data_IF_026832408855
#
_entry.id   IF_026832408855
#
_cell.length_a   1.000
_cell.length_b   1.000
_cell.length_c   1.000
_cell.angle_alpha   90.00
_cell.angle_beta   90.00
_cell.angle_gamma   90.00
#
_symmetry.space_group_name_H-M   'P 1'
#
loop_
_entity.id
_entity.type
_entity.pdbx_description
1 polymer ?
#
# COMPACT_ATOMS: atom_id res chain seq x y z
N UNK A 1 -21.91 -23.87 38.62
CA UNK A 1 -20.80 -24.94 38.42
C UNK A 1 -20.39 -24.69 36.87
N UNK A 2 -19.23 -24.33 36.01
CA UNK A 2 -18.49 -24.07 35.39
C UNK A 2 -17.80 -25.00 34.81
N UNK A 3 -18.25 -25.54 33.53
CA UNK A 3 -17.48 -26.71 32.73
C UNK A 3 -16.91 -26.14 31.50
N UNK A 4 -15.84 -27.19 31.26
CA UNK A 4 -15.35 -26.86 30.00
C UNK A 4 -15.49 -28.07 28.93
N UNK A 5 -15.84 -28.44 28.10
CA UNK A 5 -16.22 -29.10 27.30
C UNK A 5 -15.28 -29.10 25.49
N UNK A 6 -14.77 -30.13 24.84
CA UNK A 6 -14.22 -29.71 23.84
C UNK A 6 -15.61 -30.20 22.73
N UNK A 7 -15.95 -29.54 21.73
CA UNK A 7 -16.92 -29.71 20.79
C UNK A 7 -16.61 -29.50 18.98
N UNK A 8 -15.97 -30.63 18.60
CA UNK A 8 -15.74 -30.34 16.86
C UNK A 8 -13.84 -29.63 17.30
N UNK A 9 -13.14 -29.62 18.03
CA UNK A 9 -11.84 -29.44 18.34
C UNK A 9 -12.16 -28.16 19.34
N UNK A 10 -12.76 -27.61 19.54
CA UNK A 10 -13.05 -26.20 19.99
C UNK A 10 -13.63 -25.96 21.62
N UNK A 11 -12.59 -26.07 22.12
CA UNK A 11 -12.95 -25.70 23.83
C UNK A 11 -14.31 -24.36 23.55
N UNK A 12 -15.45 -24.90 24.98
CA UNK A 12 -16.66 -24.64 24.86
C UNK A 12 -16.80 -24.84 26.35
N UNK A 13 -16.66 -23.09 26.90
CA UNK A 13 -16.97 -23.07 28.34
C UNK A 13 -18.52 -22.43 28.55
N UNK A 14 -19.01 -23.27 29.40
CA UNK A 14 -20.29 -22.80 30.21
C UNK A 14 -19.97 -22.61 31.41
N UNK A 15 -20.99 -21.02 31.50
CA UNK A 15 -20.81 -19.74 32.50
C UNK A 15 -21.70 -19.87 33.05
N UNK A 16 -22.44 -19.98 34.20
CA UNK A 16 -23.82 -19.59 35.07
C UNK A 16 -23.88 -17.97 34.84
N UNK A 17 -24.57 -17.48 34.06
CA UNK A 17 -24.68 -15.83 34.08
C UNK A 17 -25.12 -15.06 35.13
N UNK A 18 -24.94 -14.35 36.11
CA UNK A 18 -25.08 -13.57 37.33
C UNK A 18 -26.63 -13.10 36.92
N UNK A 19 -27.10 -12.08 36.46
CA UNK A 19 -28.24 -11.62 36.45
C UNK A 19 -29.16 -12.03 36.13
N UNK A 20 -29.56 -13.49 35.11
CA UNK A 20 -30.75 -14.17 34.70
C UNK A 20 -30.41 -15.85 35.28
N UNK A 21 -29.35 -16.02 35.79
CA UNK A 21 -29.61 -17.42 36.43
C UNK A 21 -29.22 -18.36 35.34
N UNK A 22 -29.30 -17.77 34.26
CA UNK A 22 -29.16 -18.77 33.08
C UNK A 22 -27.18 -19.71 32.57
N UNK A 23 -27.08 -20.58 31.98
CA UNK A 23 -25.98 -21.12 32.12
C UNK A 23 -26.21 -20.97 30.22
N UNK A 24 -24.94 -20.02 30.13
CA UNK A 24 -24.38 -19.72 29.01
C UNK A 24 -22.98 -20.37 28.11
N UNK A 25 -23.05 -20.38 27.58
CA UNK A 25 -22.14 -21.18 26.16
C UNK A 25 -21.39 -20.50 25.37
N UNK A 26 -20.02 -20.09 25.41
CA UNK A 26 -19.13 -19.84 24.69
C UNK A 26 -17.81 -20.52 24.04
N UNK A 27 -18.32 -20.29 22.75
CA UNK A 27 -17.51 -21.33 21.70
C UNK A 27 -16.14 -20.30 21.31
N UNK A 28 -15.06 -20.91 22.28
CA UNK A 28 -13.52 -20.32 22.06
C UNK A 28 -12.82 -20.74 20.71
N UNK A 29 -11.65 -19.94 20.28
CA UNK A 29 -10.53 -20.51 19.20
C UNK A 29 -9.82 -19.91 19.87
N UNK A 30 -8.83 -21.09 20.28
CA UNK A 30 -7.60 -21.54 20.82
C UNK A 30 -6.65 -20.55 20.45
N UNK A 31 -6.45 -20.25 19.01
CA UNK A 31 -5.13 -19.18 18.39
C UNK A 31 -5.65 -17.64 18.15
N UNK A 32 -7.14 -17.59 17.76
CA UNK A 32 -7.70 -16.53 17.57
C UNK A 32 -8.29 -16.07 18.69
N UNK A 33 -8.61 -16.23 19.48
CA UNK A 33 -9.04 -15.57 20.81
C UNK A 33 -7.62 -15.99 21.86
N UNK A 34 -8.09 -14.34 22.87
CA UNK A 34 -7.26 -14.40 24.10
C UNK A 34 -8.67 -14.18 25.36
N UNK A 35 -7.46 -14.64 26.46
CA UNK A 35 -8.46 -14.45 28.23
C UNK A 35 -9.24 -13.14 27.77
N UNK A 36 -8.54 -12.01 27.49
CA UNK A 36 -9.16 -10.56 27.27
C UNK A 36 -10.51 -10.75 26.20
N UNK A 37 -10.35 -10.85 25.00
CA UNK A 37 -11.78 -11.85 24.38
C UNK A 37 -12.95 -12.75 25.00
N UNK A 38 -12.16 -13.76 25.48
CA UNK A 38 -13.19 -14.00 26.51
C UNK A 38 -14.36 -13.65 27.67
N UNK A 39 -13.20 -12.79 28.25
CA UNK A 39 -13.73 -12.05 29.57
C UNK A 39 -14.49 -10.76 28.81
N UNK A 40 -14.23 -10.12 27.29
CA UNK A 40 -14.95 -9.01 26.81
C UNK A 40 -16.52 -9.86 26.45
N UNK A 41 -16.52 -11.07 25.73
CA UNK A 41 -17.41 -11.81 25.56
C UNK A 41 -18.28 -12.08 26.76
N UNK A 42 -17.80 -12.51 27.62
CA UNK A 42 -18.49 -11.99 28.90
C UNK A 42 -19.72 -11.14 29.70
N UNK A 43 -18.68 -10.47 29.13
CA UNK A 43 -19.34 -8.58 30.04
C UNK A 43 -19.99 -8.20 28.97
N UNK A 44 -20.47 -8.67 27.83
CA UNK A 44 -21.29 -8.51 26.36
C UNK A 44 -22.58 -8.85 26.63
N UNK A 45 -22.56 -10.38 27.27
CA UNK A 45 -23.68 -11.14 27.34
C UNK A 45 -24.54 -10.98 28.56
N UNK A 46 -23.57 -10.33 29.31
CA UNK A 46 -24.63 -10.29 30.58
C UNK A 46 -23.73 -9.05 31.35
N UNK A 47 -24.55 -7.71 31.84
CA UNK A 47 -23.96 -6.21 32.01
C UNK A 47 -23.99 -6.10 32.96
N UNK A 48 -24.55 -7.11 33.98
CA UNK A 48 -24.38 -7.51 35.44
C UNK A 48 -23.38 -7.99 35.98
N UNK A 49 -21.90 -8.71 35.14
CA UNK A 49 -21.14 -8.66 35.55
C UNK A 49 -19.92 -7.55 35.71
N UNK A 50 -19.87 -6.68 37.00
CA UNK A 50 -18.83 -5.86 36.86
C UNK A 50 -17.22 -5.97 36.89
N UNK A 51 -16.99 -6.92 37.56
CA UNK A 51 -15.73 -8.07 37.97
C UNK A 51 -15.64 -8.90 37.09
N UNK A 52 -14.90 -9.01 36.74
CA UNK A 52 -14.30 -10.79 35.19
C UNK A 52 -12.93 -10.79 35.43
N UNK A 53 -12.19 -11.68 36.16
CA UNK A 53 -10.89 -12.12 36.14
C UNK A 53 -10.58 -13.71 35.91
N UNK A 54 -9.59 -14.06 35.48
CA UNK A 54 -9.28 -15.25 35.11
C UNK A 54 -7.83 -15.07 35.99
N UNK A 55 -7.66 -16.43 36.83
CA UNK A 55 -6.47 -16.78 37.84
C UNK A 55 -6.04 -17.94 37.78
N UNK A 56 -5.03 -18.88 38.04
CA UNK A 56 -4.35 -19.54 38.43
C UNK A 56 -5.21 -20.00 39.74
N UNK A 57 -4.93 -21.27 39.93
CA UNK A 57 -5.30 -22.28 41.18
C UNK A 57 -4.62 -21.45 42.10
N UNK A 58 -2.83 -21.17 41.90
CA UNK A 58 -2.60 -20.34 43.57
C UNK A 58 -2.56 -19.10 43.62
N UNK A 59 -3.67 -18.32 42.66
CA UNK A 59 -4.05 -17.47 42.99
C UNK A 59 -3.62 -16.07 42.16
N UNK A 60 -2.72 -15.77 41.02
CA UNK A 60 -1.99 -14.89 40.25
C UNK A 60 -3.10 -14.99 39.22
N UNK A 61 -2.99 -14.03 38.94
CA UNK A 61 -3.73 -13.20 37.86
C UNK A 61 -3.66 -14.10 36.37
N UNK A 62 -4.18 -14.22 36.00
CA UNK A 62 -3.99 -14.57 34.21
C UNK A 62 -3.82 -13.29 33.26
N UNK A 63 -3.05 -12.66 32.69
CA UNK A 63 -3.15 -11.43 31.85
C UNK A 63 -4.05 -11.51 30.38
N UNK A 64 -4.53 -10.64 30.02
CA UNK A 64 -5.94 -10.53 29.35
C UNK A 64 -5.45 -11.41 27.66
N UNK A 65 -3.47 -10.78 27.46
CA UNK A 65 -3.45 -11.14 26.31
C UNK A 65 -2.65 -12.16 26.21
N UNK A 66 -3.08 -13.29 27.27
CA UNK A 66 -2.69 -14.96 26.84
C UNK A 66 -3.84 -15.28 26.23
N UNK A 67 -3.16 -16.36 25.22
CA UNK A 67 -4.34 -17.43 24.43
C UNK A 67 -4.77 -18.34 25.19
N UNK A 68 -5.81 -18.31 24.67
CA UNK A 68 -7.37 -19.58 24.96
C UNK A 68 -5.97 -20.84 24.92
N UNK A 69 -5.21 -21.37 23.78
CA UNK A 69 -4.69 -22.67 23.93
C UNK A 69 -3.97 -22.43 25.18
N UNK A 70 -3.23 -21.88 26.02
CA UNK A 70 -2.10 -22.02 27.30
C UNK A 70 -3.14 -21.98 28.56
N UNK A 71 -4.13 -21.10 28.57
CA UNK A 71 -5.67 -21.20 29.41
C UNK A 71 -5.77 -22.66 29.51
N UNK A 72 -5.73 -23.51 28.77
CA UNK A 72 -6.81 -24.68 28.38
C UNK A 72 -5.22 -25.50 28.89
N UNK A 73 -4.09 -25.63 29.33
CA UNK A 73 -3.51 -26.58 29.89
C UNK A 73 -3.23 -27.19 31.04
N UNK A 74 -3.65 -25.60 31.44
CA UNK A 74 -4.03 -26.04 33.23
C UNK A 74 -5.06 -25.35 33.73
N UNK A 75 -5.60 -26.19 34.99
CA UNK A 75 -6.46 -25.84 35.51
C UNK A 75 -7.09 -24.35 35.94
N UNK A 76 -7.73 -23.92 36.12
CA UNK A 76 -8.22 -22.14 36.27
C UNK A 76 -9.11 -21.98 37.40
N UNK A 77 -9.22 -20.57 37.70
CA UNK A 77 -9.95 -19.75 38.33
C UNK A 77 -10.87 -19.03 37.63
N UNK A 78 -12.11 -19.09 37.64
CA UNK A 78 -12.74 -17.98 37.08
C UNK A 78 -13.62 -17.34 37.86
N UNK A 79 -13.16 -15.83 38.25
CA UNK A 79 -13.99 -14.91 39.25
C UNK A 79 -14.96 -14.45 38.46
N UNK A 80 -16.06 -14.14 38.59
CA UNK A 80 -16.93 -13.18 38.02
C UNK A 80 -18.11 -12.73 39.48
N UNK A 81 -18.09 -11.26 39.65
CA UNK A 81 -18.42 -10.52 40.69
C UNK A 81 -17.38 -11.14 42.00
N UNK A 82 -18.28 -11.49 42.67
CA UNK A 82 -17.87 -12.35 44.08
C UNK A 82 -17.60 -14.20 44.21
N UNK A 83 -18.34 -14.36 42.78
CA UNK A 83 -18.20 -15.98 42.66
C UNK A 83 -16.56 -16.12 42.19
N UNK A 84 -16.05 -17.44 42.65
CA UNK A 84 -15.21 -18.46 42.27
C UNK A 84 -15.68 -19.47 42.04
N UNK A 85 -15.32 -19.77 40.42
CA UNK A 85 -15.36 -21.18 40.36
C UNK A 85 -14.34 -21.38 39.45
N UNK A 86 -14.02 -23.30 39.85
CA UNK A 86 -13.45 -23.80 39.73
C UNK A 86 -13.42 -24.31 38.59
N UNK A 87 -12.46 -24.21 37.13
CA UNK A 87 -12.29 -24.79 35.98
C UNK A 87 -11.73 -25.91 35.81
N UNK A 88 -12.11 -26.99 35.72
CA UNK A 88 -10.96 -28.43 34.80
C UNK A 88 -10.95 -28.05 33.80
N UNK A 89 -9.83 -28.37 33.55
CA UNK A 89 -10.03 -28.35 31.93
C UNK A 89 -9.62 -29.40 31.48
N UNK A 90 -10.33 -30.52 30.51
CA UNK A 90 -10.21 -31.74 29.79
C UNK A 90 -8.47 -31.87 29.36
N UNK A 91 -7.82 -32.48 29.55
CA UNK A 91 -6.56 -32.69 29.33
C UNK A 91 -6.80 -33.09 27.81
N UNK A 92 -5.93 -32.56 26.62
CA UNK A 92 -6.27 -33.31 25.14
C UNK A 92 -5.33 -33.87 24.91
N UNK A 93 -5.46 -35.10 24.73
CA UNK A 93 -4.70 -36.11 23.94
C UNK A 93 -3.72 -35.92 22.84
N UNK A 94 -2.58 -35.41 23.36
CA UNK A 94 -1.51 -35.45 22.25
C UNK A 94 -1.13 -36.21 21.08
N UNK A 95 -2.33 -35.93 19.63
CA UNK A 95 -2.32 -36.38 19.05
C UNK A 95 -0.65 -37.05 18.56
N UNK A 96 -1.02 -38.75 18.12
CA UNK A 96 0.96 -38.84 17.18
C UNK A 96 0.96 -37.75 16.15
N UNK A 97 2.59 -37.55 15.95
CA UNK A 97 3.11 -36.99 14.61
C UNK A 97 2.76 -37.22 13.48
N UNK A 98 2.48 -38.40 13.43
CA UNK A 98 1.93 -39.41 11.97
C UNK A 98 0.50 -38.86 11.96
N UNK A 99 -0.42 -38.77 13.28
CA UNK A 99 -1.79 -38.88 12.97
C UNK A 99 -2.04 -37.07 12.53
N UNK A 100 -0.83 -36.26 13.18
CA UNK A 100 -1.24 -34.68 12.91
C UNK A 100 -0.50 -34.28 11.45
N UNK A 101 0.34 -35.30 10.84
CA UNK A 101 0.42 -35.18 9.68
C UNK A 101 -1.10 -35.30 8.66
N UNK A 102 -1.18 -36.53 8.88
CA UNK A 102 -2.55 -37.25 7.65
C UNK A 102 -3.87 -36.25 7.81
N UNK A 103 -4.04 -35.50 9.14
CA UNK A 103 -5.02 -34.75 9.17
C UNK A 103 -4.86 -33.39 8.82
N UNK A 104 -3.01 -32.79 8.77
CA UNK A 104 -3.24 -31.52 8.21
C UNK A 104 -3.44 -31.52 6.27
N UNK A 105 -2.93 -33.12 5.95
CA UNK A 105 -3.05 -33.40 4.04
C UNK A 105 -4.69 -33.54 3.93
N UNK A 106 -5.62 -34.02 4.79
CA UNK A 106 -7.03 -33.87 4.55
C UNK A 106 -7.41 -32.19 4.81
N UNK A 107 -7.02 -31.59 5.61
CA UNK A 107 -7.11 -30.10 5.75
C UNK A 107 -6.60 -29.47 4.64
N UNK A 108 -5.97 -29.79 4.08
CA UNK A 108 -5.34 -29.04 2.87
C UNK A 108 -6.35 -29.20 1.35
N UNK A 109 -6.43 -30.64 1.76
CA UNK A 109 -7.42 -31.25 0.26
C UNK A 109 -8.85 -30.29 0.96
N UNK A 110 -9.27 -30.36 2.35
CA UNK A 110 -10.72 -28.90 2.09
C UNK A 110 -10.46 -28.34 1.74
N UNK A 111 -9.33 -27.23 1.99
CA UNK A 111 -8.78 -26.05 1.73
C UNK A 111 -9.06 -25.87 0.41
N UNK A 112 -8.03 -26.75 -0.47
CA UNK A 112 -8.30 -26.87 -2.01
C UNK A 112 -9.56 -27.03 -2.50
N UNK A 113 -10.34 -27.57 -1.90
CA UNK A 113 -12.27 -27.86 -2.47
C UNK A 113 -12.73 -26.61 -2.33
N UNK A 114 -12.62 -26.10 -0.73
CA UNK A 114 -13.09 -25.19 -0.25
C UNK A 114 -12.96 -23.41 -1.64
N UNK A 115 -11.07 -23.83 -1.70
CA UNK A 115 -10.76 -22.63 -2.58
C UNK A 115 -11.73 -22.70 -3.88
N UNK A 116 -11.66 -23.84 -4.45
CA UNK A 116 -12.68 -24.37 -6.14
C UNK A 116 -13.47 -23.86 -6.24
N UNK A 117 -14.66 -24.19 -4.82
CA UNK A 117 -15.82 -23.84 -5.12
C UNK A 117 -16.07 -22.21 -4.69
N UNK A 118 -15.65 -21.78 -4.00
CA UNK A 118 -15.52 -20.12 -3.65
C UNK A 118 -14.53 -19.14 -3.92
N UNK A 119 -13.57 -19.51 -4.74
CA UNK A 119 -12.82 -18.55 -5.73
C UNK A 119 -13.45 -17.71 -6.50
N UNK A 120 -14.19 -17.85 -7.45
CA UNK A 120 -15.41 -16.78 -8.21
C UNK A 120 -16.02 -16.25 -7.37
N UNK A 121 -16.72 -16.53 -6.66
CA UNK A 121 -17.47 -15.31 -5.77
C UNK A 121 -16.52 -14.57 -4.63
N UNK A 122 -15.01 -14.92 -4.04
CA UNK A 122 -14.63 -14.34 -3.50
C UNK A 122 -13.62 -13.19 -4.38
N UNK A 123 -13.50 -13.52 -5.60
CA UNK A 123 -12.34 -12.82 -6.42
C UNK A 123 -13.28 -11.64 -7.17
N UNK A 124 -14.68 -12.04 -7.04
CA UNK A 124 -15.95 -11.05 -7.85
C UNK A 124 -15.80 -9.87 -7.04
N UNK A 125 -15.89 -10.54 -5.02
CA UNK A 125 -15.98 -9.82 -4.16
C UNK A 125 -14.76 -8.57 -4.26
N UNK A 126 -13.64 -9.22 -4.15
CA UNK A 126 -12.51 -8.54 -3.94
C UNK A 126 -11.92 -7.60 -5.06
N UNK A 127 -12.39 -7.96 -6.58
CA UNK A 127 -12.32 -7.20 -7.79
C UNK A 127 -13.37 -5.45 -7.54
N UNK A 128 -14.29 -5.90 -7.12
CA UNK A 128 -15.05 -4.96 -6.89
C UNK A 128 -14.72 -4.27 -5.75
N UNK A 129 -14.21 -4.67 -4.74
CA UNK A 129 -13.35 -4.00 -3.43
C UNK A 129 -12.42 -3.18 -4.11
N UNK A 130 -11.67 -3.26 -4.70
CA UNK A 130 -10.57 -3.05 -5.44
C UNK A 130 -10.80 -1.67 -6.59
N UNK A 131 -12.10 -1.86 -7.29
CA UNK A 131 -11.99 -1.28 -8.31
C UNK A 131 -12.80 0.44 -7.34
N UNK A 132 -13.47 -0.41 -6.29
CA UNK A 132 -14.02 0.98 -5.59
C UNK A 132 -12.97 1.65 -4.72
N UNK A 133 -11.92 1.21 -4.06
CA UNK A 133 -10.88 1.77 -3.24
C UNK A 133 -9.70 2.61 -4.91
N UNK A 134 -10.21 1.81 -6.38
CA UNK A 134 -9.13 2.84 -7.36
C UNK A 134 -10.37 3.92 -7.56
N UNK A 135 -11.76 3.80 -7.53
CA UNK A 135 -12.16 4.84 -8.02
C UNK A 135 -12.29 6.16 -7.02
N UNK A 136 -12.14 5.84 -5.42
CA UNK A 136 -12.47 6.67 -4.70
C UNK A 136 -10.60 7.29 -4.83
N UNK A 137 -9.51 6.67 -4.64
CA UNK A 137 -8.45 6.88 -5.30
C UNK A 137 -8.56 7.69 -6.30
N UNK A 138 -9.13 7.62 -7.44
CA UNK A 138 -8.99 8.84 -8.72
C UNK A 138 -9.66 9.79 -8.42
N UNK A 139 -11.09 9.84 -7.93
CA UNK A 139 -11.83 10.93 -7.78
C UNK A 139 -10.85 12.12 -6.57
N UNK A 140 -10.08 11.23 -5.89
CA UNK A 140 -9.38 12.31 -4.90
C UNK A 140 -8.12 13.22 -5.69
N UNK A 141 -7.72 12.23 -6.44
CA UNK A 141 -6.65 12.76 -7.33
C UNK A 141 -6.68 13.64 -8.40
N UNK A 142 -8.11 13.71 -9.20
CA UNK A 142 -8.86 14.49 -10.15
C UNK A 142 -8.25 15.78 -9.76
N UNK A 143 -8.78 16.57 -9.04
CA UNK A 143 -8.63 18.18 -8.73
C UNK A 143 -7.11 18.26 -8.22
N UNK A 144 -6.11 17.65 -7.90
CA UNK A 144 -5.03 18.08 -7.41
C UNK A 144 -3.79 17.62 -9.39
N UNK A 145 -4.43 16.58 -9.90
CA UNK A 145 -4.02 16.69 -11.35
C UNK A 145 -4.17 17.52 -12.07
N UNK A 146 -5.41 18.28 -11.95
CA UNK A 146 -6.10 19.58 -12.61
C UNK A 146 -5.05 20.90 -12.03
N UNK A 147 -4.54 21.10 -11.11
CA UNK A 147 -3.85 22.06 -10.43
C UNK A 147 -2.19 21.75 -10.67
N UNK A 148 -1.97 20.08 -10.93
CA UNK A 148 -0.96 20.02 -11.84
C UNK A 148 -0.49 20.17 -12.85
N UNK A 149 -1.76 20.17 -14.02
CA UNK A 149 -1.42 20.33 -15.08
C UNK A 149 -1.76 21.50 -15.97
N UNK A 150 -1.95 22.55 -15.01
CA UNK A 150 -2.08 24.10 -15.26
C UNK A 150 -0.86 24.62 -14.95
N UNK A 151 -0.05 23.71 -13.62
CA UNK A 151 1.06 23.90 -13.52
C UNK A 151 2.47 23.70 -14.62
N UNK A 152 2.26 22.74 -14.93
CA UNK A 152 3.21 21.77 -16.21
C UNK A 152 2.57 22.17 -17.34
N UNK A 153 1.80 23.18 -18.10
CA UNK A 153 1.70 23.73 -19.20
C UNK A 153 2.07 25.06 -18.89
N UNK A 154 2.37 25.79 -17.36
CA UNK A 154 2.75 27.29 -17.70
C UNK A 154 4.55 27.04 -17.12
N UNK A 155 5.43 25.86 -17.13
CA UNK A 155 6.17 25.47 -16.93
C UNK A 155 6.78 25.46 -18.38
N UNK A 156 6.20 24.30 -19.02
CA UNK A 156 6.83 23.97 -20.61
C UNK A 156 6.51 25.29 -21.09
N UNK A 157 5.81 26.45 -21.00
CA UNK A 157 5.61 27.53 -21.93
C UNK A 157 7.00 28.29 -21.65
N UNK A 158 7.13 28.37 -20.32
CA UNK A 158 8.76 29.32 -19.82
C UNK A 158 9.65 28.75 -20.32
N UNK A 159 9.94 27.28 -20.23
CA UNK A 159 11.04 27.18 -20.39
C UNK A 159 11.03 26.64 -22.11
N UNK A 160 9.72 26.75 -23.13
CA UNK A 160 10.05 26.82 -24.29
C UNK A 160 10.29 28.38 -24.92
N UNK A 161 9.65 29.00 -24.31
CA UNK A 161 10.41 30.68 -24.41
C UNK A 161 11.66 31.02 -23.99
N UNK A 162 12.16 30.53 -22.83
CA UNK A 162 14.12 30.72 -22.73
C UNK A 162 14.45 29.82 -24.08
N UNK A 163 13.84 28.25 -24.35
CA UNK A 163 15.12 27.78 -25.33
C UNK A 163 14.87 28.52 -26.45
N UNK A 164 13.39 29.21 -27.31
CA UNK A 164 13.86 30.42 -28.30
C UNK A 164 14.79 31.58 -27.59
N UNK A 165 14.73 32.30 -26.87
CA UNK A 165 15.67 33.20 -26.33
C UNK A 165 17.43 32.74 -26.45
N UNK A 166 17.00 31.68 -26.17
CA UNK A 166 18.42 31.23 -26.52
C UNK A 166 18.90 30.76 -27.56
N UNK A 167 17.91 30.72 -29.11
CA UNK A 167 18.55 30.30 -30.32
C UNK A 167 18.45 32.00 -30.63
N UNK A 168 17.38 32.81 -30.08
CA UNK A 168 17.23 34.16 -30.46
C UNK A 168 18.54 35.15 -30.31
N UNK A 169 19.37 34.76 -29.18
CA UNK A 169 20.63 35.18 -28.75
C UNK A 169 21.97 34.89 -29.64
N UNK A 170 21.28 33.08 -29.53
CA UNK A 170 22.95 32.58 -30.75
C UNK A 170 22.52 33.77 -32.34
N UNK A 171 21.42 33.84 -32.53
CA UNK A 171 21.21 34.12 -34.34
C UNK A 171 21.25 35.75 -34.29
N UNK A 172 21.25 36.55 -32.80
CA UNK A 172 22.22 38.06 -32.90
C UNK A 172 23.57 37.67 -32.82
N UNK A 173 24.29 36.68 -32.16
CA UNK A 173 25.62 36.64 -31.67
C UNK A 173 26.26 36.55 -32.96
N UNK A 174 25.57 35.49 -33.82
CA UNK A 174 26.30 35.44 -35.44
C UNK A 174 25.76 36.70 -36.39
N UNK A 175 25.03 37.93 -35.84
CA UNK A 175 24.68 38.53 -36.95
C UNK A 175 25.38 39.46 -36.70
N UNK A 176 25.84 40.10 -35.43
CA UNK A 176 26.99 41.02 -34.94
C UNK A 176 28.44 40.60 -35.45
N UNK A 177 28.69 39.16 -35.53
CA UNK A 177 29.61 38.77 -35.83
C UNK A 177 29.86 39.14 -37.29
N UNK A 178 28.71 38.49 -37.84
CA UNK A 178 28.42 38.71 -39.85
C UNK A 178 28.63 40.54 -40.41
N UNK A 179 28.11 41.01 -39.49
CA UNK A 179 28.63 42.91 -39.51
C UNK A 179 29.92 43.31 -39.44
N UNK A 180 30.44 42.85 -38.06
CA UNK A 180 31.40 43.24 -37.71
C UNK A 180 32.58 42.55 -39.29
N UNK A 181 32.48 41.59 -39.51
CA UNK A 181 33.47 41.23 -40.38
C UNK A 181 33.33 41.47 -41.96
N UNK A 182 32.49 42.07 -42.12
CA UNK A 182 32.37 42.10 -43.21
C UNK A 182 32.20 43.20 -43.84
N UNK A 183 31.82 44.64 -42.81
CA UNK A 183 31.48 45.52 -43.28
C UNK A 183 32.29 46.71 -42.88
N UNK A 184 32.48 46.27 -40.95
CA UNK A 184 33.51 47.38 -40.38
C UNK A 184 34.53 47.09 -40.26
N UNK A 185 35.10 45.39 -39.97
CA UNK A 185 36.43 45.26 -39.85
C UNK A 185 37.13 43.91 -40.85
N UNK A 186 38.50 44.06 -41.24
CA UNK A 186 38.73 42.50 -41.87
C UNK A 186 38.77 41.37 -41.30
N UNK A 187 38.80 40.11 -41.37
CA UNK A 187 38.86 38.93 -41.12
C UNK A 187 40.04 39.29 -39.83
N UNK A 188 40.96 39.89 -40.25
CA UNK A 188 41.84 39.38 -39.34
C UNK A 188 41.99 40.18 -37.83
N UNK A 189 40.97 41.38 -37.72
CA UNK A 189 40.74 41.61 -36.91
C UNK A 189 39.49 40.91 -35.81
N UNK A 190 39.01 40.60 -36.59
CA UNK A 190 38.17 39.52 -36.10
C UNK A 190 37.79 38.07 -35.41
N UNK A 191 39.40 37.61 -36.16
CA UNK A 191 39.82 35.92 -35.65
C UNK A 191 40.03 35.87 -34.40
N UNK A 192 40.98 36.79 -33.53
CA UNK A 192 40.82 36.55 -31.82
C UNK A 192 40.18 36.70 -30.91
N UNK A 193 39.15 37.53 -31.60
CA UNK A 193 37.30 37.78 -30.73
C UNK A 193 36.82 36.55 -31.17
N UNK A 194 36.41 36.39 -32.08
CA UNK A 194 35.62 34.95 -32.35
C UNK A 194 36.54 33.61 -31.39
N UNK A 195 37.52 33.56 -31.58
CA UNK A 195 38.22 32.57 -30.74
C UNK A 195 37.79 32.53 -29.44
N UNK A 196 37.97 33.84 -28.75
CA UNK A 196 37.77 34.16 -27.20
C UNK A 196 36.33 33.73 -27.55
N UNK A 197 35.15 33.94 -27.96
CA UNK A 197 33.89 33.81 -27.69
C UNK A 197 33.97 32.28 -27.34
N UNK A 198 34.33 31.78 -28.78
CA UNK A 198 33.84 30.10 -28.56
C UNK A 198 34.69 29.78 -27.42
N UNK A 199 35.70 29.95 -27.15
CA UNK A 199 36.44 29.46 -25.83
C UNK A 199 35.88 29.84 -24.59
N UNK A 200 35.26 30.96 -24.64
CA UNK A 200 34.49 31.27 -23.52
C UNK A 200 32.95 30.96 -23.59
N UNK A 201 32.41 30.25 -23.88
CA UNK A 201 31.35 29.14 -24.57
C UNK A 201 31.66 28.39 -23.80
N UNK A 202 32.53 27.75 -24.69
CA UNK A 202 33.07 26.40 -24.00
C UNK A 202 33.02 26.54 -22.09
N UNK A 203 34.01 27.18 -22.05
CA UNK A 203 34.36 27.31 -20.53
C UNK A 203 32.95 27.44 -19.64
N UNK A 204 31.99 28.44 -20.38
CA UNK A 204 30.55 28.38 -19.54
C UNK A 204 29.82 27.47 -19.32
N UNK A 205 30.03 26.30 -20.62
CA UNK A 205 29.61 25.13 -20.75
C UNK A 205 30.10 24.08 -19.70
N UNK A 206 31.47 24.43 -19.36
CA UNK A 206 31.85 23.32 -18.10
C UNK A 206 31.93 24.19 -17.05
N UNK A 207 31.74 25.20 -16.95
CA UNK A 207 31.07 25.78 -15.33
C UNK A 207 30.14 25.58 -15.34
N UNK A 208 28.79 25.36 -16.00
CA UNK A 208 27.97 24.59 -15.75
C UNK A 208 27.83 22.81 -15.46
N UNK A 209 28.74 22.42 -15.73
CA UNK A 209 28.55 21.13 -15.32
C UNK A 209 29.46 21.03 -14.12
N UNK A 210 30.31 21.31 -13.80
CA UNK A 210 31.21 21.68 -12.51
C UNK A 210 29.59 21.88 -11.43
N UNK A 211 28.76 22.99 -11.27
CA UNK A 211 27.96 23.36 -10.86
C UNK A 211 26.76 22.48 -10.51
N UNK A 212 26.32 21.87 -11.66
CA UNK A 212 25.65 20.60 -11.93
C UNK A 212 26.01 19.30 -12.07
N UNK A 213 27.07 18.89 -11.68
CA UNK A 213 27.41 17.56 -11.98
C UNK A 213 26.73 16.68 -12.71
N UNK A 214 26.31 17.29 -14.06
CA UNK A 214 25.58 17.01 -15.36
C UNK A 214 25.84 17.41 -16.23
N UNK A 215 26.45 16.82 -17.62
CA UNK A 215 26.28 17.29 -18.89
C UNK A 215 25.54 18.60 -19.69
N UNK A 216 26.11 19.01 -20.39
CA UNK A 216 25.32 19.93 -21.07
C UNK A 216 24.26 19.46 -21.99
N UNK A 217 22.75 18.90 -21.94
CA UNK A 217 22.36 18.04 -22.97
C UNK A 217 20.66 18.77 -22.43
N UNK A 218 20.70 19.43 -23.79
CA UNK A 218 19.31 20.66 -23.93
C UNK A 218 18.13 19.79 -23.29
N UNK A 219 17.32 18.44 -23.45
CA UNK A 219 16.37 18.02 -22.77
C UNK A 219 16.54 17.91 -21.28
N UNK A 220 17.84 17.71 -20.63
CA UNK A 220 18.50 17.37 -19.43
C UNK A 220 17.88 18.99 -19.07
N UNK A 221 18.68 19.61 -19.41
CA UNK A 221 18.16 21.39 -18.77
C UNK A 221 17.32 21.36 -18.70
N UNK A 222 15.77 21.26 -19.53
CA UNK A 222 14.82 21.45 -19.92
C UNK A 222 13.98 20.50 -18.64
N UNK A 223 14.45 19.62 -18.21
CA UNK A 223 13.87 18.03 -17.51
C UNK A 223 13.82 18.82 -16.14
N UNK A 224 15.22 19.60 -15.96
CA UNK A 224 15.44 19.90 -14.35
C UNK A 224 15.16 20.98 -14.56
N UNK A 225 14.96 22.01 -15.07
CA UNK A 225 14.70 23.26 -15.30
C UNK A 225 12.63 23.70 -14.97
N UNK A 226 12.47 22.40 -15.52
CA UNK A 226 10.88 22.38 -15.52
C UNK A 226 10.68 21.93 -14.30
N UNK A 227 11.68 20.99 -13.68
CA UNK A 227 11.31 20.58 -12.13
C UNK A 227 11.33 21.27 -10.92
N UNK A 228 12.15 22.17 -11.20
CA UNK A 228 12.78 23.34 -10.18
C UNK A 228 11.40 24.13 -10.24
N UNK A 229 10.71 24.83 -11.22
CA UNK A 229 9.75 25.47 -11.70
C UNK A 229 8.45 25.29 -11.29
N UNK A 230 8.31 23.60 -11.58
CA UNK A 230 6.73 23.22 -10.92
C UNK A 230 7.08 22.80 -9.31
N UNK A 231 8.24 22.32 -8.72
CA UNK A 231 8.45 22.14 -7.07
C UNK A 231 8.06 23.68 -6.52
N UNK A 232 8.60 24.79 -7.44
CA UNK A 232 8.98 26.10 -6.02
C UNK A 232 7.76 27.18 -7.01
N UNK A 233 6.66 26.33 -7.58
CA UNK A 233 5.63 26.93 -7.79
C UNK A 233 4.41 25.99 -7.10
N UNK A 234 4.42 25.08 -7.27
CA UNK A 234 3.60 23.71 -6.28
C UNK A 234 3.49 24.81 -4.82
N UNK A 235 4.99 24.77 -3.78
CA UNK A 235 5.23 25.31 -2.89
C UNK A 235 4.15 26.76 -2.80
N UNK A 236 4.00 27.57 -3.83
CA UNK A 236 3.37 28.73 -4.10
C UNK A 236 1.90 28.63 -3.86
N UNK A 237 1.46 27.53 -4.52
CA UNK A 237 -0.35 27.10 -4.85
C UNK A 237 -0.66 26.31 -3.53
N UNK A 238 0.61 26.27 -2.77
CA UNK A 238 -0.06 25.17 -1.50
C UNK A 238 -0.63 23.60 -1.87
N UNK A 239 0.15 23.30 -3.13
CA UNK A 239 -0.09 22.07 -3.49
C UNK A 239 0.73 20.87 -2.98
N UNK A 240 0.37 20.00 -2.00
CA UNK A 240 0.82 18.98 -1.12
C UNK A 240 1.56 17.97 -2.30
N UNK A 241 2.49 18.14 -2.94
CA UNK A 241 3.14 16.98 -3.55
C UNK A 241 3.65 15.65 -3.05
N UNK A 242 3.86 15.64 -1.92
CA UNK A 242 3.79 14.10 -1.18
C UNK A 242 2.53 13.57 -1.36
N UNK A 243 1.25 14.20 -0.51
CA UNK A 243 0.29 13.88 -0.87
C UNK A 243 -0.38 13.15 -2.30
N UNK A 244 0.16 14.23 -3.20
CA UNK A 244 0.37 13.65 -5.21
C UNK A 244 0.65 12.35 -5.19
N UNK A 245 2.18 12.13 -4.85
CA UNK A 245 2.66 11.30 -5.01
C UNK A 245 2.33 10.08 -4.76
N UNK A 246 2.20 10.13 -2.94
CA UNK A 246 1.58 8.74 -2.46
C UNK A 246 -0.01 8.27 -2.86
N UNK A 247 -0.91 9.32 -3.59
CA UNK A 247 -2.06 9.12 -4.35
C UNK A 247 -2.05 8.32 -5.85
N UNK A 248 -1.25 8.55 -5.97
CA UNK A 248 -0.42 7.66 -7.62
C UNK A 248 0.29 6.66 -7.39
N UNK A 249 0.91 6.43 -6.57
CA UNK A 249 1.49 5.50 -6.19
C UNK A 249 0.68 4.40 -5.51
N UNK A 250 -0.22 5.03 -4.61
CA UNK A 250 -2.17 4.37 -4.28
C UNK A 250 -2.27 3.33 -5.57
N UNK A 251 -2.74 4.68 -6.25
CA UNK A 251 -3.66 3.81 -7.91
C UNK A 251 -2.84 2.81 -8.35
N UNK A 252 -1.47 3.20 -8.43
CA UNK A 252 -0.42 2.38 -9.13
C UNK A 252 -0.36 1.00 -8.77
N UNK A 253 -0.63 0.95 -7.35
CA UNK A 253 -0.63 -0.14 -6.52
C UNK A 253 -1.76 -0.95 -6.74
N UNK A 254 -3.17 -0.33 -6.45
CA UNK A 254 -4.07 -0.91 -6.82
C UNK A 254 -4.63 -1.57 -8.58
N UNK A 255 -3.98 -0.75 -8.88
CA UNK A 255 -4.51 -0.73 -10.89
C UNK A 255 -3.11 -2.45 -11.10
N UNK A 256 -1.80 -2.57 -10.23
CA UNK A 256 -1.16 -3.54 -10.46
C UNK A 256 -1.88 -4.85 -9.64
N UNK A 257 -2.53 -4.42 -8.48
CA UNK A 257 -3.18 -5.46 -7.84
C UNK A 257 -4.39 -6.35 -8.79
N UNK A 258 -5.03 -5.20 -9.75
CA UNK A 258 -6.48 -5.60 -10.76
C UNK A 258 -5.83 -6.56 -11.44
N UNK A 259 -4.43 -5.90 -12.08
CA UNK A 259 -3.83 -6.42 -13.05
C UNK A 259 -3.27 -8.22 -12.58
N UNK A 260 -2.69 -8.06 -11.69
CA UNK A 260 -2.53 -9.47 -11.18
C UNK A 260 -4.11 -10.25 -10.96
N UNK A 261 -4.95 -9.64 -10.18
CA UNK A 261 -6.40 -10.89 -10.25
C UNK A 261 -6.67 -11.41 -11.56
N UNK A 262 -6.58 -10.48 -12.65
CA UNK A 262 -7.26 -10.83 -13.87
C UNK A 262 -6.29 -11.53 -14.77
N UNK A 263 -4.47 -12.12 -13.86
CA UNK A 263 -3.65 -12.65 -14.77
C UNK A 263 -4.20 -14.22 -15.71
N UNK A 264 -4.39 -14.68 -16.42
CA UNK A 264 -5.22 -15.52 -16.98
C UNK A 264 -4.53 -16.73 -16.69
N UNK A 265 -3.23 -16.75 -16.32
CA UNK A 265 -2.38 -17.86 -15.81
C UNK A 265 -2.53 -18.44 -14.26
N UNK A 266 -2.77 -17.52 -13.46
CA UNK A 266 -3.67 -17.44 -12.15
C UNK A 266 -4.75 -17.88 -11.99
N UNK A 267 -5.73 -17.80 -12.63
CA UNK A 267 -7.16 -18.49 -12.65
C UNK A 267 -7.40 -19.05 -13.28
N UNK A 268 -6.64 -20.00 -13.94
CA UNK A 268 -6.98 -21.37 -14.80
C UNK A 268 -7.99 -21.32 -15.12
N UNK A 269 -8.24 -20.18 -15.81
CA UNK A 269 -9.60 -19.68 -16.96
C UNK A 269 -9.34 -20.04 -18.53
N UNK A 270 -9.88 -21.06 -18.95
CA UNK A 270 -10.05 -21.83 -20.35
C UNK A 270 -9.43 -20.28 -20.75
N UNK A 271 -8.30 -20.58 -21.62
CA UNK A 271 -7.51 -19.55 -22.66
C UNK A 271 -8.72 -18.96 -23.66
N UNK A 272 -8.59 -17.15 -22.71
CA UNK A 272 -9.58 -16.24 -23.84
C UNK A 272 -9.71 -17.11 -25.34
N UNK A 273 -10.17 -17.32 -25.81
CA UNK A 273 -10.14 -17.25 -27.34
C UNK A 273 -10.23 -15.90 -27.73
N UNK A 274 -8.69 -15.29 -28.03
CA UNK A 274 -9.00 -14.25 -28.85
C UNK A 274 -9.65 -14.08 -30.28
N UNK A 275 -10.62 -13.61 -30.55
CA UNK A 275 -11.69 -13.18 -31.64
C UNK A 275 -10.45 -12.74 -32.57
N UNK A 276 -10.02 -13.26 -33.23
CA UNK A 276 -9.04 -13.05 -34.25
C UNK A 276 -10.17 -12.02 -34.56
N UNK A 277 -9.78 -10.30 -34.62
CA UNK A 277 -9.54 -9.55 -35.43
C UNK A 277 -9.39 -9.74 -37.03
N UNK A 278 -10.12 -10.43 -37.54
CA UNK A 278 -10.17 -11.01 -38.85
C UNK A 278 -11.49 -9.97 -39.58
N UNK A 279 -11.39 -8.43 -39.47
CA UNK A 279 -11.91 -7.81 -40.85
C UNK A 279 -11.64 -6.58 -40.53
N UNK A 280 -10.68 -6.10 -41.08
CA UNK A 280 -11.01 -5.35 -42.34
C UNK A 280 -9.78 -4.82 -43.46
N UNK A 281 -9.64 -5.73 -44.34
CA UNK A 281 -8.99 -4.85 -45.87
C UNK A 281 -9.87 -5.68 -46.74
N UNK A 282 -10.34 -4.96 -47.65
CA UNK A 282 -9.09 -4.79 -49.08
C UNK A 282 -8.53 -2.88 -48.55
#
# INVERSE_FOLDING_TARGET
EVTVEYFRGLPQVTVPLPSRRERCRFTLRPISNTVGDFLAMLCHEDRGIDRVAVSSLDGVKIASSNSIEALMEEDFKLIVNDNVYLVNTPRQERLTKEEVRRLSDVRNLVNQLYEALNVEQHQLNKERELYGQLEELKVELEPLEQKRQELETMAERRTTVLTWVGLGLMSVQFGILARLTWWEYSWDIMEPVTYFVTYGTAMAAYAYYVLTKQEYLLPDVKDRQHLIILHKRARKVGLDLDRYNQLKEGVSRVEADIRRLRDPLQLHLPPSHQLSDRSKSP
#
